data_IF_348491920247
#
_entry.id   IF_348491920247
#
_cell.length_a   1.000
_cell.length_b   1.000
_cell.length_c   1.000
_cell.angle_alpha   90.00
_cell.angle_beta   90.00
_cell.angle_gamma   90.00
#
_symmetry.space_group_name_H-M   'P 1'
#
loop_
_entity.id
_entity.type
_entity.pdbx_description
1 polymer ?
#
# COMPACT_ATOMS: atom_id res chain seq x y z
N UNK A 1 -25.57 6.09 -27.09
CA UNK A 1 -24.27 5.98 -26.67
C UNK A 1 -23.45 6.87 -25.58
N UNK A 2 -24.00 6.59 -24.14
CA UNK A 2 -23.19 7.42 -23.23
C UNK A 2 -21.89 8.01 -24.02
N UNK A 3 -22.14 9.42 -23.61
CA UNK A 3 -20.86 10.29 -23.62
C UNK A 3 -19.77 9.49 -22.81
N UNK A 4 -18.34 9.16 -23.06
CA UNK A 4 -17.59 8.74 -22.46
C UNK A 4 -16.69 9.82 -21.81
N UNK A 5 -17.57 10.05 -20.74
CA UNK A 5 -16.97 11.49 -20.04
C UNK A 5 -15.82 11.71 -19.38
N UNK A 6 -15.07 10.66 -18.84
CA UNK A 6 -13.51 10.53 -18.03
C UNK A 6 -12.82 9.35 -18.98
N UNK A 7 -13.02 9.42 -20.03
CA UNK A 7 -11.78 8.50 -20.59
C UNK A 7 -10.51 9.14 -20.99
N UNK A 8 -10.08 9.97 -20.69
CA UNK A 8 -9.05 10.90 -20.02
C UNK A 8 -8.29 10.75 -18.85
N UNK A 9 -9.27 9.67 -17.57
CA UNK A 9 -8.80 9.97 -16.61
C UNK A 9 -8.14 8.46 -15.79
N UNK A 10 -7.27 8.65 -14.98
CA UNK A 10 -6.89 7.99 -14.31
C UNK A 10 -6.87 8.35 -12.71
N UNK A 11 -7.71 7.62 -11.95
CA UNK A 11 -8.04 7.54 -10.54
C UNK A 11 -7.21 6.44 -9.86
N UNK A 12 -6.37 6.80 -8.57
CA UNK A 12 -5.44 5.85 -8.13
C UNK A 12 -6.02 6.42 -6.72
N UNK A 13 -6.32 5.30 -6.15
CA UNK A 13 -6.51 5.74 -4.83
C UNK A 13 -5.89 4.94 -3.81
N UNK A 14 -4.91 5.51 -2.78
CA UNK A 14 -5.21 4.28 -1.31
C UNK A 14 -6.50 4.09 -1.03
N UNK A 15 -6.37 2.65 0.39
CA UNK A 15 -7.68 2.11 0.85
C UNK A 15 -7.92 2.51 2.18
N UNK A 16 -7.15 2.37 3.19
CA UNK A 16 -7.05 2.42 4.27
C UNK A 16 -6.91 4.03 4.84
N UNK A 17 -7.69 4.67 5.50
CA UNK A 17 -7.67 6.16 5.66
C UNK A 17 -8.09 6.94 4.71
N UNK A 18 -8.31 6.36 3.43
CA UNK A 18 -8.98 7.10 1.89
C UNK A 18 -10.35 6.65 1.94
N UNK A 19 -10.38 5.48 0.82
CA UNK A 19 -11.27 4.98 0.81
C UNK A 19 -11.97 4.14 1.84
N UNK A 20 -11.39 3.40 2.56
CA UNK A 20 -11.70 2.50 3.72
C UNK A 20 -11.84 3.21 5.07
N UNK A 21 -12.87 3.86 5.73
CA UNK A 21 -12.60 4.13 7.36
C UNK A 21 -12.03 3.33 8.28
N UNK A 22 -11.76 3.86 9.36
CA UNK A 22 -11.15 2.72 10.15
C UNK A 22 -11.83 2.01 10.73
N UNK A 23 -11.73 0.79 10.33
CA UNK A 23 -12.75 -0.21 10.89
C UNK A 23 -13.69 -0.80 10.17
N UNK A 24 -13.70 -0.30 9.26
CA UNK A 24 -14.58 -0.13 8.32
C UNK A 24 -14.60 -0.93 6.80
N UNK A 25 -15.88 -1.02 5.92
CA UNK A 25 -15.80 -1.39 4.50
C UNK A 25 -15.82 -0.54 3.82
N UNK A 26 -15.53 -0.20 2.07
CA UNK A 26 -15.75 1.00 1.44
C UNK A 26 -16.97 1.28 1.07
N UNK A 27 -17.91 2.66 1.70
CA UNK A 27 -18.84 3.10 1.49
C UNK A 27 -19.77 2.55 0.22
N UNK A 28 -21.28 2.34 0.30
CA UNK A 28 -22.00 2.07 -0.99
C UNK A 28 -21.94 3.21 -1.99
N UNK A 29 -22.07 4.00 -1.08
CA UNK A 29 -21.73 5.31 -2.00
C UNK A 29 -20.55 5.87 -2.73
N UNK A 30 -19.09 5.69 -2.12
CA UNK A 30 -18.03 5.39 -2.78
C UNK A 30 -18.06 4.07 -4.22
N UNK A 31 -18.58 3.00 -3.68
CA UNK A 31 -19.28 1.83 -4.80
C UNK A 31 -19.84 2.28 -5.81
N UNK A 32 -20.77 2.68 -5.65
CA UNK A 32 -21.48 3.35 -6.61
C UNK A 32 -20.57 4.40 -7.35
N UNK A 33 -20.37 5.61 -6.98
CA UNK A 33 -19.41 6.21 -7.60
C UNK A 33 -18.56 6.10 -8.70
N UNK A 34 -17.82 5.33 -8.06
CA UNK A 34 -16.36 4.27 -8.65
C UNK A 34 -17.02 3.47 -10.27
N UNK A 35 -18.75 2.50 -10.00
CA UNK A 35 -18.65 1.62 -11.02
C UNK A 35 -18.85 2.59 -12.12
N UNK A 36 -19.80 3.91 -11.64
CA UNK A 36 -20.48 4.87 -12.37
C UNK A 36 -19.11 5.91 -13.49
N UNK A 37 -18.36 5.82 -12.48
CA UNK A 37 -17.12 6.44 -12.93
C UNK A 37 -16.34 5.38 -14.34
N UNK A 38 -16.07 4.40 -13.42
CA UNK A 38 -15.19 3.52 -14.96
C UNK A 38 -16.80 3.09 -15.82
N UNK A 39 -17.79 2.88 -15.54
CA UNK A 39 -18.37 2.78 -16.62
C UNK A 39 -18.40 4.07 -17.85
N UNK A 40 -18.54 5.35 -16.94
CA UNK A 40 -18.17 6.67 -18.23
C UNK A 40 -16.92 6.87 -18.76
N UNK A 41 -15.81 5.41 -18.71
CA UNK A 41 -14.82 5.48 -19.31
C UNK A 41 -13.82 5.76 -18.86
N UNK A 42 -13.47 6.34 -17.53
CA UNK A 42 -12.77 6.18 -16.60
C UNK A 42 -12.17 4.90 -15.71
N UNK A 43 -10.61 5.42 -15.43
CA UNK A 43 -10.29 4.07 -15.00
C UNK A 43 -9.61 3.93 -13.55
N UNK A 44 -9.90 3.07 -12.93
CA UNK A 44 -9.37 3.49 -11.25
C UNK A 44 -8.22 2.07 -11.18
N UNK A 45 -7.46 2.73 -10.42
CA UNK A 45 -6.92 1.40 -9.66
C UNK A 45 -6.39 2.05 -7.85
N UNK A 46 -6.32 0.66 -7.52
CA UNK A 46 -6.07 0.87 -6.04
C UNK A 46 -4.36 1.12 -5.71
N UNK A 47 -3.85 1.42 -4.76
CA UNK A 47 -2.59 1.79 -4.07
C UNK A 47 -2.36 1.79 -2.55
N UNK A 48 -2.24 0.60 -2.24
CA UNK A 48 -2.24 0.44 -1.10
C UNK A 48 -0.87 -0.49 -0.23
N UNK A 49 -0.89 -0.46 0.87
CA UNK A 49 0.49 -1.22 1.86
C UNK A 49 0.17 -2.77 1.92
N UNK A 50 -1.48 -3.11 1.58
CA UNK A 50 -2.01 -4.33 1.58
C UNK A 50 -1.53 -5.48 0.61
N UNK A 51 -1.74 -6.78 0.89
CA UNK A 51 -1.51 -7.70 0.01
C UNK A 51 -2.71 -7.23 -0.27
N UNK A 52 -2.30 -8.40 -1.75
CA UNK A 52 -3.83 -8.41 -2.96
C UNK A 52 -5.31 -9.34 -2.41
N UNK A 53 -4.16 -10.27 -1.74
CA UNK A 53 -5.38 -11.19 -1.17
C UNK A 53 -6.14 -10.40 0.47
N UNK A 54 -5.66 -9.71 1.06
CA UNK A 54 -6.16 -8.77 2.20
C UNK A 54 -6.78 -7.65 1.61
N UNK A 55 -6.40 -7.05 0.20
CA UNK A 55 -7.30 -6.40 -0.38
C UNK A 55 -8.27 -6.62 -1.68
N UNK A 56 -8.51 -7.27 -1.76
CA UNK A 56 -9.83 -8.01 -2.31
C UNK A 56 -11.37 -7.92 -1.78
N UNK A 57 -11.32 -8.43 -0.29
CA UNK A 57 -12.67 -8.24 -0.01
C UNK A 57 -13.21 -6.94 0.20
N UNK A 58 -12.56 -5.62 0.35
CA UNK A 58 -12.60 -4.29 0.13
C UNK A 58 -12.70 -4.16 -0.96
N UNK A 59 -12.28 -4.58 -1.82
CA UNK A 59 -12.58 -4.08 -3.35
C UNK A 59 -14.02 -4.73 -3.87
N UNK A 60 -14.54 -5.78 -3.29
CA UNK A 60 -16.03 -6.48 -3.77
C UNK A 60 -16.66 -5.61 -4.30
N UNK A 61 -17.46 -5.92 -5.55
CA UNK A 61 -18.50 -4.88 -6.17
C UNK A 61 -18.14 -3.77 -6.58
N UNK A 62 -16.54 -3.27 -6.60
CA UNK A 62 -15.96 -2.16 -7.55
C UNK A 62 -15.16 -2.80 -8.62
N UNK A 63 -15.64 -2.27 -9.75
CA UNK A 63 -15.06 -2.26 -10.90
C UNK A 63 -13.61 -1.62 -10.90
N UNK A 64 -12.50 -2.84 -10.65
CA UNK A 64 -11.38 -2.11 -10.80
C UNK A 64 -10.59 -2.59 -12.09
N UNK A 65 -10.47 -1.46 -13.34
CA UNK A 65 -10.38 -1.97 -14.72
C UNK A 65 -8.71 -1.28 -15.12
N UNK A 66 -7.98 -0.96 -14.09
CA UNK A 66 -6.35 -1.16 -13.81
C UNK A 66 -5.58 -2.16 -13.12
N UNK A 67 -4.26 -2.04 -13.50
CA UNK A 67 -3.46 -2.80 -12.37
C UNK A 67 -3.14 -1.93 -11.14
N UNK A 68 -3.53 -2.88 -9.72
CA UNK A 68 -3.56 -1.97 -8.87
C UNK A 68 -1.77 -2.22 -7.72
N UNK A 69 -1.45 -1.42 -7.05
CA UNK A 69 -0.06 -0.99 -6.23
C UNK A 69 -0.30 -2.00 -5.15
N UNK A 70 0.10 -2.79 -4.95
CA UNK A 70 0.52 -3.55 -3.43
C UNK A 70 1.67 -3.80 -2.58
N UNK A 71 1.53 -3.76 -1.42
CA UNK A 71 3.14 -3.66 -0.50
C UNK A 71 3.39 -2.33 -0.56
N UNK A 72 3.00 -1.19 -1.09
CA UNK A 72 3.14 0.09 -0.82
C UNK A 72 4.33 0.62 -1.90
N UNK A 73 4.07 -0.04 -2.80
CA UNK A 73 4.50 0.00 -4.58
C UNK A 73 5.54 -1.48 -4.66
N UNK A 74 5.99 -2.23 -3.77
CA UNK A 74 6.90 -3.71 -4.51
C UNK A 74 6.01 -4.34 -5.61
N UNK A 75 4.90 -4.42 -5.70
CA UNK A 75 4.37 -4.90 -6.62
C UNK A 75 3.18 -4.25 -7.52
N UNK A 76 3.11 -4.35 -8.63
CA UNK A 76 1.91 -4.43 -9.77
C UNK A 76 1.05 -5.31 -10.21
N UNK A 77 0.22 -5.36 -9.95
CA UNK A 77 -0.84 -6.48 -10.19
C UNK A 77 -2.46 -6.04 -11.16
N UNK A 78 -2.45 -7.08 -11.96
CA UNK A 78 -3.89 -7.35 -12.73
C UNK A 78 -5.03 -7.64 -12.43
N UNK A 79 -5.55 -7.45 -11.23
CA UNK A 79 -6.68 -8.21 -10.31
C UNK A 79 -7.75 -9.26 -11.42
N UNK A 80 -7.80 -8.27 -12.44
CA UNK A 80 -8.60 -9.38 -13.86
C UNK A 80 -8.28 -10.19 -14.25
N UNK A 81 -6.61 -10.48 -14.16
CA UNK A 81 -6.22 -11.18 -15.03
C UNK A 81 -5.70 -12.30 -13.66
N UNK A 82 -5.65 -11.61 -12.82
CA UNK A 82 -4.53 -12.48 -11.84
C UNK A 82 -3.09 -12.62 -12.08
N UNK A 83 -2.36 -11.45 -12.60
CA UNK A 83 -1.27 -11.29 -13.39
C UNK A 83 -0.59 -10.34 -12.66
N UNK A 84 0.76 -10.77 -11.99
CA UNK A 84 1.76 -9.68 -11.85
C UNK A 84 2.92 -9.10 -12.73
N UNK A 85 2.56 -8.24 -12.95
CA UNK A 85 3.24 -7.00 -13.99
C UNK A 85 4.69 -6.73 -13.67
N UNK A 86 4.98 -6.34 -12.60
CA UNK A 86 6.19 -5.76 -12.25
C UNK A 86 6.04 -6.06 -10.15
N UNK A 87 7.48 -6.45 -9.91
CA UNK A 87 7.78 -6.91 -8.78
C UNK A 87 8.95 -6.37 -8.08
N UNK A 88 9.03 -5.61 -7.06
CA UNK A 88 10.50 -5.12 -6.61
C UNK A 88 10.94 -6.10 -5.57
N UNK A 89 12.03 -5.96 -5.25
CA UNK A 89 12.62 -7.48 -4.27
C UNK A 89 13.25 -7.09 -2.63
N UNK A 90 13.39 -7.39 -1.53
CA UNK A 90 14.75 -7.36 -0.83
C UNK A 90 15.50 -8.42 -0.73
N UNK A 91 16.30 -8.12 -2.04
CA UNK A 91 17.52 -8.95 -1.95
C UNK A 91 19.01 -9.16 -1.37
N UNK A 92 19.36 -10.08 -1.00
CA UNK A 92 20.63 -10.69 -1.01
C UNK A 92 20.87 -11.23 0.68
N UNK A 93 21.93 -11.55 1.06
CA UNK A 93 21.88 -12.01 2.22
C UNK A 93 22.16 -11.09 3.71
N UNK A 94 22.27 -9.75 3.39
CA UNK A 94 21.93 -8.99 4.33
C UNK A 94 20.86 -9.02 4.83
N UNK A 95 19.36 -8.88 4.57
CA UNK A 95 18.22 -9.13 4.85
C UNK A 95 18.50 -10.65 5.62
N UNK A 96 18.58 -11.35 5.14
CA UNK A 96 18.46 -12.34 6.40
C UNK A 96 19.53 -12.30 7.36
N UNK A 97 20.55 -11.69 7.21
CA UNK A 97 21.34 -11.15 8.74
C UNK A 97 20.88 -10.42 9.62
N UNK A 98 20.22 -9.37 8.60
CA UNK A 98 19.45 -8.26 9.48
C UNK A 98 17.91 -9.09 9.89
N UNK A 99 16.98 -9.69 9.68
CA UNK A 99 16.45 -10.58 10.00
C UNK A 99 16.37 -11.82 11.38
N UNK A 100 17.88 -12.24 11.03
CA UNK A 100 18.42 -12.79 12.41
C UNK A 100 18.83 -12.03 13.33
N UNK A 101 19.05 -10.86 13.38
CA UNK A 101 19.48 -10.06 14.63
C UNK A 101 18.61 -9.39 15.01
N UNK A 102 17.72 -9.26 14.40
CA UNK A 102 16.18 -8.79 14.32
C UNK A 102 15.54 -9.88 15.93
N UNK A 103 15.54 -10.48 15.37
CA UNK A 103 14.71 -12.12 16.05
C UNK A 103 15.38 -12.32 17.29
N UNK A 104 17.31 -11.99 17.18
CA UNK A 104 17.76 -11.93 18.01
C UNK A 104 17.24 -10.78 19.61
N UNK A 105 17.46 -9.99 19.02
CA UNK A 105 17.88 -9.00 19.90
C UNK A 105 16.18 -8.15 20.58
N UNK A 106 15.06 -8.88 19.63
CA UNK A 106 13.92 -8.04 19.61
C UNK A 106 12.83 -8.82 20.04
N UNK A 107 12.66 -10.18 20.90
CA UNK A 107 12.65 -11.89 21.21
C UNK A 107 10.83 -11.14 21.22
N UNK A 108 10.38 -10.36 21.05
CA UNK A 108 8.86 -9.88 21.86
C UNK A 108 8.43 -9.13 20.45
N UNK A 109 9.05 -8.68 19.77
CA UNK A 109 8.07 -8.18 18.52
C UNK A 109 7.56 -9.12 17.84
N UNK A 110 6.49 -8.37 16.92
CA UNK A 110 6.43 -9.22 15.86
C UNK A 110 6.95 -9.36 14.82
N UNK A 111 7.33 -10.22 14.24
CA UNK A 111 8.32 -10.22 13.04
C UNK A 111 7.79 -11.02 11.54
N UNK A 112 7.43 -10.33 10.20
CA UNK A 112 6.72 -10.67 9.18
C UNK A 112 7.81 -10.51 7.99
N UNK A 113 7.78 -11.39 7.27
CA UNK A 113 8.34 -11.20 5.66
C UNK A 113 7.16 -11.64 4.86
N UNK A 114 7.07 -10.60 4.07
CA UNK A 114 6.00 -10.57 3.00
C UNK A 114 6.41 -11.44 1.51
N UNK A 115 5.93 -12.46 1.05
CA UNK A 115 6.13 -12.54 -0.32
C UNK A 115 5.02 -13.03 -1.35
N UNK A 116 4.94 -12.77 -2.38
CA UNK A 116 4.10 -12.73 -3.53
C UNK A 116 2.62 -13.20 -2.92
N UNK A 117 2.52 -14.40 -1.75
CA UNK A 117 1.78 -15.36 -2.04
C UNK A 117 1.34 -15.49 -0.31
N UNK A 118 2.60 -15.73 0.47
CA UNK A 118 2.37 -15.20 1.56
C UNK A 118 2.84 -14.35 2.48
N UNK A 119 2.08 -14.15 4.21
CA UNK A 119 2.74 -13.80 4.79
C UNK A 119 3.65 -14.36 6.58
N UNK A 120 4.47 -14.78 6.15
CA UNK A 120 5.42 -15.14 6.96
C UNK A 120 5.56 -14.69 8.45
N UNK A 121 5.04 -14.92 9.48
CA UNK A 121 5.59 -14.87 11.02
C UNK A 121 5.92 -15.90 11.51
N UNK A 122 7.76 -14.89 12.01
CA UNK A 122 8.77 -15.53 11.89
C UNK A 122 9.40 -15.34 13.73
N UNK A 123 8.28 -15.04 14.60
CA UNK A 123 8.04 -15.20 15.82
C UNK A 123 7.09 -15.85 16.80
N UNK A 124 6.69 -16.23 18.14
CA UNK A 124 5.84 -16.93 18.10
C UNK A 124 4.74 -16.74 17.94
N UNK A 125 3.26 -16.86 18.01
CA UNK A 125 2.00 -16.44 18.33
C UNK A 125 1.61 -15.80 19.07
N UNK A 126 2.41 -16.03 20.77
CA UNK A 126 2.31 -15.25 21.53
C UNK A 126 2.72 -13.93 21.39
N UNK A 127 3.49 -13.21 20.66
CA UNK A 127 3.80 -11.92 20.16
C UNK A 127 2.99 -11.33 18.76
N UNK A 128 1.84 -12.02 18.40
CA UNK A 128 1.26 -12.03 17.15
C UNK A 128 0.29 -10.05 17.12
N UNK A 129 0.74 -9.64 16.37
CA UNK A 129 -0.35 -7.91 16.54
C UNK A 129 -1.71 -8.76 16.14
N UNK A 130 -2.53 -8.52 16.86
CA UNK A 130 -3.98 -8.32 16.63
C UNK A 130 -4.80 -8.14 15.05
N UNK A 131 -3.69 -7.52 14.67
CA UNK A 131 -3.92 -7.01 13.46
C UNK A 131 -4.07 -8.59 12.04
N UNK A 132 -3.43 -9.35 12.56
CA UNK A 132 -3.15 -10.39 12.04
C UNK A 132 -4.50 -11.44 11.77
N UNK A 133 -5.00 -11.06 13.43
CA UNK A 133 -6.49 -11.94 13.38
C UNK A 133 -7.38 -11.44 12.20
N UNK A 134 -7.56 -10.12 11.69
CA UNK A 134 -8.47 -9.63 10.61
C UNK A 134 -7.88 -9.40 9.45
N UNK A 135 -6.65 -10.06 8.90
CA UNK A 135 -6.23 -10.40 7.61
C UNK A 135 -6.40 -11.19 6.51
N UNK A 136 -7.39 -10.92 5.53
CA UNK A 136 -7.81 -11.80 4.24
C UNK A 136 -6.36 -12.27 3.94
N UNK A 137 -5.64 -13.14 4.24
CA UNK A 137 -4.44 -13.62 3.36
C UNK A 137 -4.04 -14.79 4.27
N UNK A 138 -2.90 -15.20 3.42
CA UNK A 138 -2.42 -16.53 4.31
C UNK A 138 -1.33 -16.01 5.26
N UNK A 139 -1.41 -16.85 6.03
CA UNK A 139 -0.40 -16.46 7.48
C UNK A 139 0.04 -17.26 8.21
N UNK A 140 0.98 -17.72 7.77
CA UNK A 140 2.26 -18.99 7.87
C UNK A 140 3.22 -18.41 9.32
N UNK A 141 2.86 -18.91 10.44
CA UNK A 141 3.90 -19.06 11.64
C UNK A 141 4.97 -20.30 11.20
N UNK A 142 6.24 -19.82 11.45
CA UNK A 142 7.60 -20.51 10.54
C UNK A 142 9.00 -20.23 10.85
N UNK A 143 10.01 -20.47 10.79
CA UNK A 143 11.31 -19.82 11.31
C UNK A 143 11.80 -19.13 9.77
N UNK A 144 13.11 -18.19 9.86
CA UNK A 144 14.04 -17.55 9.11
C UNK A 144 14.08 -18.64 8.36
N UNK A 145 14.86 -19.90 8.60
CA UNK A 145 15.41 -20.74 7.87
C UNK A 145 14.60 -21.79 6.85
N UNK A 146 12.95 -21.26 7.04
CA UNK A 146 12.28 -21.67 5.99
C UNK A 146 11.92 -21.00 4.83
N UNK A 147 12.02 -19.43 5.05
CA UNK A 147 11.99 -18.62 3.81
C UNK A 147 12.97 -18.10 3.79
N UNK A 148 14.44 -17.96 4.17
CA UNK A 148 15.82 -17.67 3.73
C UNK A 148 15.54 -17.81 2.28
N UNK A 149 15.06 -18.79 1.33
CA UNK A 149 15.62 -18.64 0.27
C UNK A 149 14.23 -18.38 -0.80
N UNK A 150 13.49 -17.66 -0.28
CA UNK A 150 12.48 -17.38 -1.06
C UNK A 150 12.47 -15.59 -1.18
N UNK A 151 11.50 -14.93 -2.11
CA UNK A 151 11.60 -13.76 -2.65
C UNK A 151 10.89 -12.81 -1.89
N UNK A 152 11.39 -11.94 -0.90
CA UNK A 152 10.83 -10.87 0.28
C UNK A 152 10.56 -9.38 -0.41
N UNK A 153 9.56 -9.80 -0.80
CA UNK A 153 8.64 -8.30 -1.40
C UNK A 153 8.55 -6.78 0.02
N UNK A 154 8.33 -7.33 1.33
CA UNK A 154 8.21 -6.65 1.93
C UNK A 154 8.80 -7.59 4.12
N UNK A 155 9.41 -6.66 4.43
CA UNK A 155 10.26 -6.75 5.82
C UNK A 155 9.11 -5.72 7.05
N UNK A 156 8.62 -6.28 7.74
CA UNK A 156 7.75 -5.98 8.63
C UNK A 156 7.99 -6.20 10.00
N UNK A 157 8.09 -5.06 11.16
CA UNK A 157 8.26 -5.13 12.66
C UNK A 157 7.24 -4.38 13.24
N UNK A 158 6.11 -4.91 14.24
CA UNK A 158 5.55 -4.53 15.05
C UNK A 158 5.90 -4.74 16.55
N UNK A 159 6.65 -3.50 17.01
CA UNK A 159 6.95 -3.02 18.51
C UNK A 159 6.41 -1.89 19.58
N UNK A 160 7.23 -1.53 20.43
CA UNK A 160 6.91 -0.04 21.21
C UNK A 160 7.67 0.40 20.19
N UNK A 161 7.42 1.98 20.40
CA UNK A 161 7.93 2.68 19.22
C UNK A 161 9.53 2.58 19.36
N UNK A 162 10.12 2.87 21.11
CA UNK A 162 11.26 2.19 21.14
C UNK A 162 12.41 1.26 20.90
N UNK A 163 11.48 0.46 21.09
CA UNK A 163 12.20 -0.75 19.96
C UNK A 163 12.25 -0.63 18.90
N UNK A 164 11.54 0.28 17.98
CA UNK A 164 11.53 0.12 16.56
C UNK A 164 13.42 1.70 16.26
N UNK A 165 13.22 2.49 17.25
CA UNK A 165 14.16 2.80 17.17
C UNK A 165 15.67 2.52 16.47
N UNK A 166 15.37 1.42 17.58
CA UNK A 166 16.94 0.59 17.96
C UNK A 166 17.15 -0.68 16.85
N UNK A 167 15.84 -0.95 16.30
CA UNK A 167 16.02 -1.60 15.16
C UNK A 167 16.00 -0.93 14.14
N UNK A 168 15.69 0.38 13.80
CA UNK A 168 16.25 1.52 12.89
C UNK A 168 17.86 1.57 12.91
N UNK A 169 18.28 2.03 13.85
CA UNK A 169 19.95 2.32 13.94
C UNK A 169 20.25 0.38 13.83
N UNK A 170 19.90 -0.76 14.01
CA UNK A 170 20.63 -1.88 13.76
C UNK A 170 20.41 -1.82 11.89
N UNK A 171 19.47 -1.33 11.38
CA UNK A 171 19.48 -1.10 10.10
C UNK A 171 20.56 -0.36 9.71
N UNK A 172 21.21 0.65 9.83
CA UNK A 172 21.86 1.69 9.79
C UNK A 172 23.20 1.01 9.88
N UNK A 173 23.59 0.47 11.04
CA UNK A 173 25.08 -0.73 11.14
C UNK A 173 25.17 -1.49 10.11
N UNK A 174 23.76 -2.33 9.73
CA UNK A 174 24.12 -3.03 9.04
C UNK A 174 24.26 -2.49 7.23
N UNK A 175 23.80 -1.51 7.08
CA UNK A 175 23.45 -0.65 5.42
C UNK A 175 22.06 -1.44 5.35
N UNK A 176 21.06 -1.72 5.78
CA UNK A 176 20.14 -2.20 4.74
C UNK A 176 19.26 -0.42 4.78
N UNK A 177 19.56 0.65 5.20
CA UNK A 177 19.24 1.52 5.00
C UNK A 177 19.53 2.12 3.74
N UNK A 178 20.39 1.71 3.16
CA UNK A 178 21.12 1.43 1.54
C UNK A 178 20.62 0.94 0.72
N UNK A 179 19.83 -0.07 0.85
CA UNK A 179 19.39 -1.08 -0.14
C UNK A 179 17.82 -1.47 0.00
N UNK A 180 17.25 -0.70 1.05
CA UNK A 180 15.66 -0.57 1.50
C UNK A 180 15.26 1.49 1.36
N UNK A 181 13.60 0.99 1.05
CA UNK A 181 13.08 2.21 1.56
C UNK A 181 12.50 1.67 2.75
N UNK A 182 12.45 2.84 4.40
CA UNK A 182 11.69 2.44 5.33
C UNK A 182 11.07 3.32 5.80
N UNK A 183 10.04 2.82 6.62
CA UNK A 183 8.68 4.04 6.98
C UNK A 183 7.86 3.28 7.98
N UNK A 184 7.51 4.58 8.95
CA UNK A 184 6.19 4.20 9.82
C UNK A 184 5.00 4.03 8.74
N UNK A 185 3.92 3.18 8.98
CA UNK A 185 2.57 2.78 8.87
C UNK A 185 1.78 3.17 9.99
N UNK A 186 2.26 3.03 11.07
CA UNK A 186 1.43 3.75 12.16
C UNK A 186 3.10 3.76 13.49
N UNK A 187 2.85 4.26 14.50
CA UNK A 187 3.45 4.64 15.62
C UNK A 187 4.59 3.10 15.93
N UNK A 188 3.68 1.89 15.89
CA UNK A 188 4.36 0.98 16.55
C UNK A 188 4.60 -0.12 15.44
N UNK A 189 4.61 0.46 14.04
CA UNK A 189 4.37 -0.54 12.48
C UNK A 189 5.92 0.25 12.06
N UNK A 190 7.05 -0.88 12.03
CA UNK A 190 8.07 -0.22 11.44
C UNK A 190 8.04 -1.59 9.92
N UNK A 191 8.28 -0.99 8.35
CA UNK A 191 7.98 -1.35 7.18
C UNK A 191 9.27 -0.89 6.65
N UNK A 192 10.09 -1.99 6.09
CA UNK A 192 10.99 -2.00 5.37
C UNK A 192 11.06 -2.35 3.46
N UNK A 193 10.62 -2.06 2.38
CA UNK A 193 10.74 -2.92 1.45
C UNK A 193 11.80 -2.72 0.39
N UNK A 194 11.79 -2.71 -0.84
CA UNK A 194 12.96 -2.25 -1.79
C UNK A 194 13.32 -0.96 -2.37
N UNK A 195 14.48 -0.59 -2.45
CA UNK A 195 15.02 0.37 -2.35
C UNK A 195 14.00 1.32 -3.39
N UNK A 196 13.83 2.50 -3.49
CA UNK A 196 13.23 3.55 -4.40
C UNK A 196 11.32 2.92 -4.82
N UNK A 197 11.40 2.15 -3.47
CA UNK A 197 10.07 1.33 -3.82
C UNK A 197 8.53 2.35 -2.96
N UNK A 198 8.08 3.02 -3.54
CA UNK A 198 6.90 3.96 -3.00
C UNK A 198 5.61 3.57 -4.24
N UNK A 199 4.07 4.00 -3.20
CA UNK A 199 3.06 3.82 -4.22
C UNK A 199 3.48 4.97 -5.48
N UNK A 200 3.78 6.28 -5.30
CA UNK A 200 4.27 6.93 -6.22
C UNK A 200 5.02 6.44 -7.31
N UNK A 201 5.80 5.63 -7.28
CA UNK A 201 7.24 5.29 -7.95
C UNK A 201 6.70 3.94 -8.95
N UNK A 202 6.05 3.40 -7.66
CA UNK A 202 5.57 2.50 -9.03
C UNK A 202 3.95 3.09 -9.64
N UNK A 203 2.91 4.11 -9.56
CA UNK A 203 2.14 4.65 -10.10
C UNK A 203 2.58 5.56 -11.41
N UNK A 204 3.82 5.85 -11.75
CA UNK A 204 4.34 6.50 -12.66
C UNK A 204 4.86 4.94 -13.48
N UNK A 205 5.12 3.70 -13.09
CA UNK A 205 5.54 2.71 -14.02
C UNK A 205 3.60 2.44 -15.11
N UNK A 206 3.01 2.74 -14.13
CA UNK A 206 1.61 2.28 -14.20
C UNK A 206 0.56 3.37 -15.38
N UNK A 207 1.33 4.98 -14.82
CA UNK A 207 1.09 5.92 -16.14
C UNK A 207 1.66 5.51 -17.10
N UNK A 208 3.06 5.19 -17.33
CA UNK A 208 3.59 5.18 -18.54
C UNK A 208 3.25 4.08 -19.43
N UNK A 209 2.42 2.71 -18.86
CA UNK A 209 1.65 1.89 -19.66
C UNK A 209 0.93 2.16 -20.79
N UNK A 210 1.31 1.85 -21.82
CA UNK A 210 0.37 2.15 -23.20
C UNK A 210 -1.16 2.35 -23.16
N UNK A 211 -1.35 1.73 -22.46
CA UNK A 211 -3.06 1.53 -21.82
C UNK A 211 -3.92 3.31 -21.36
N UNK A 212 -2.41 3.63 -20.66
CA UNK A 212 -2.74 4.56 -19.74
C UNK A 212 -1.92 5.62 -20.09
N UNK A 213 -1.11 5.71 -21.01
CA UNK A 213 -0.30 6.92 -21.45
C UNK A 213 -1.14 7.91 -21.65
N UNK A 214 -1.46 9.36 -20.96
CA UNK A 214 -1.33 10.53 -21.61
C UNK A 214 -3.02 11.00 -20.82
N UNK A 215 -3.67 10.04 -19.71
CA UNK A 215 -4.57 9.99 -19.03
C UNK A 215 -3.78 10.95 -17.80
N UNK A 216 -4.83 11.52 -17.44
CA UNK A 216 -4.75 12.44 -16.35
C UNK A 216 -4.86 11.88 -15.05
N UNK A 217 -3.75 11.99 -13.80
CA UNK A 217 -3.84 11.13 -13.44
C UNK A 217 -4.67 11.95 -12.10
N UNK A 218 -5.48 11.67 -11.17
CA UNK A 218 -5.67 11.90 -10.37
C UNK A 218 -5.34 11.03 -9.38
N UNK A 219 -5.09 11.27 -7.97
CA UNK A 219 -4.55 10.54 -6.90
C UNK A 219 -5.07 10.99 -5.26
N UNK A 220 -5.52 9.63 -4.49
CA UNK A 220 -6.20 10.30 -3.28
C UNK A 220 -4.95 9.40 -2.25
N UNK A 221 -5.05 9.86 -0.67
CA UNK A 221 -4.15 9.19 0.18
C UNK A 221 -4.05 10.03 1.39
N UNK A 222 -3.96 9.70 2.52
CA UNK A 222 -4.14 9.99 4.04
C UNK A 222 -3.28 9.82 4.49
N UNK A 223 -1.82 9.00 4.16
CA UNK A 223 -0.26 8.82 5.30
C UNK A 223 0.56 9.19 4.25
N UNK A 224 1.38 9.57 4.95
CA UNK A 224 3.02 9.62 4.72
C UNK A 224 3.84 8.77 3.56
N UNK A 225 3.51 7.49 3.47
CA UNK A 225 3.46 6.71 2.33
C UNK A 225 2.81 6.93 1.22
N UNK A 226 1.65 7.81 1.17
CA UNK A 226 1.29 8.15 0.24
C UNK A 226 1.97 9.42 -0.97
N UNK A 227 2.64 10.42 0.26
CA UNK A 227 3.15 11.94 -0.15
C UNK A 227 3.57 11.65 -1.47
N UNK A 228 4.54 10.63 -1.99
CA UNK A 228 5.17 10.94 -3.21
C UNK A 228 3.94 10.53 -4.43
N UNK A 229 2.69 9.53 -3.84
CA UNK A 229 1.49 9.37 -4.79
C UNK A 229 0.91 10.30 -5.33
N UNK A 230 0.63 11.41 -4.32
CA UNK A 230 0.30 13.01 -4.31
C UNK A 230 0.92 13.70 -4.89
N UNK A 231 2.20 14.38 -4.78
CA UNK A 231 2.90 15.16 -5.62
C UNK A 231 3.10 14.37 -6.89
N UNK A 232 3.17 12.43 -7.52
CA UNK A 232 3.34 12.51 -8.95
C UNK A 232 1.71 12.74 -9.65
N UNK A 233 0.57 12.93 -9.16
CA UNK A 233 -0.16 13.02 -9.30
C UNK A 233 -0.67 13.95 -10.41
N UNK A 234 -1.38 14.82 -11.27
CA UNK A 234 -2.01 16.12 -11.74
C UNK A 234 -3.41 16.64 -11.15
N UNK A 235 -3.30 16.00 -9.80
CA UNK A 235 -3.81 16.14 -8.89
C UNK A 235 -3.84 15.56 -8.00
N UNK A 236 -3.71 15.77 -6.36
CA UNK A 236 -3.53 15.12 -5.56
C UNK A 236 -4.47 15.23 -4.26
N UNK A 237 -4.72 14.70 -4.07
CA UNK A 237 -6.17 15.00 -2.85
C UNK A 237 -6.11 14.13 -1.57
N UNK A 238 -6.15 14.64 -0.51
CA UNK A 238 -5.93 14.46 0.95
C UNK A 238 -7.36 14.44 1.54
N UNK A 239 -7.96 13.15 2.30
CA UNK A 239 -9.13 13.55 3.29
C UNK A 239 -8.43 14.74 4.16
N UNK A 240 -9.52 15.70 5.34
CA UNK A 240 -9.86 16.45 6.00
C UNK A 240 -8.81 16.15 7.06
N UNK A 241 -8.64 15.09 7.49
CA UNK A 241 -8.18 13.95 8.80
C UNK A 241 -6.76 13.07 8.33
N UNK A 242 -6.88 13.33 7.27
CA UNK A 242 -4.87 12.81 6.77
C UNK A 242 -4.13 13.23 7.78
N UNK A 243 -3.00 12.81 7.26
CA UNK A 243 -1.54 13.50 8.34
C UNK A 243 -1.13 14.70 7.75
N UNK A 244 -0.60 15.53 8.51
CA UNK A 244 0.10 16.97 7.79
C UNK A 244 0.98 16.40 6.57
N UNK A 245 1.43 15.75 6.75
CA UNK A 245 2.32 15.30 5.59
C UNK A 245 1.74 14.85 4.05
N UNK A 246 0.65 14.02 3.93
CA UNK A 246 -0.22 13.74 3.26
C UNK A 246 -0.76 15.31 2.71
N UNK A 247 -1.67 16.23 3.64
CA UNK A 247 -2.04 17.33 3.69
C UNK A 247 -1.00 18.42 2.51
N UNK A 248 0.23 18.42 2.91
CA UNK A 248 1.22 19.11 2.44
C UNK A 248 1.05 18.50 1.51
N UNK A 249 1.32 17.94 0.51
CA UNK A 249 2.05 17.29 -0.77
C UNK A 249 0.44 17.06 -1.75
N UNK A 250 -0.63 17.24 -1.30
CA UNK A 250 -2.00 17.35 -1.61
C UNK A 250 -2.05 18.55 -2.45
N UNK A 251 -2.75 18.70 -3.63
CA UNK A 251 -3.65 19.73 -3.81
C UNK A 251 -4.69 20.25 -3.79
N UNK A 252 -5.12 19.92 -3.45
CA UNK A 252 -6.99 19.75 -2.61
C UNK A 252 -7.22 19.09 -1.46
N UNK A 253 -8.27 19.49 -0.22
CA UNK A 253 -8.45 18.58 0.73
C UNK A 253 -9.92 18.41 0.52
N UNK A 254 -9.87 17.00 0.27
CA UNK A 254 -11.24 16.57 0.81
C UNK A 254 -12.20 16.39 1.75
N UNK A 255 -13.50 15.83 2.24
CA UNK A 255 -14.04 15.74 3.55
C UNK A 255 -13.01 14.64 4.02
N UNK A 256 -13.66 14.41 5.67
CA UNK A 256 -13.01 13.70 6.52
C UNK A 256 -13.33 12.16 5.55
N UNK A 257 -12.33 11.09 6.08
CA UNK A 257 -12.47 9.74 5.15
C UNK A 257 -13.77 9.22 5.08
N UNK A 258 -14.56 9.43 6.59
CA UNK A 258 -15.66 8.69 6.74
C UNK A 258 -17.18 9.65 5.89
N UNK A 259 -16.57 10.40 5.62
CA UNK A 259 -17.62 10.56 4.26
C UNK A 259 -17.01 10.64 3.24
N UNK A 260 -18.17 10.29 1.72
CA UNK A 260 -18.04 9.51 0.48
C UNK A 260 -16.70 10.09 -0.10
N UNK A 261 -15.33 10.00 -0.44
CA UNK A 261 -14.91 10.85 -1.35
C UNK A 261 -14.81 11.01 -2.93
N UNK A 262 -15.38 9.47 -3.37
CA UNK A 262 -15.47 9.65 -4.59
C UNK A 262 -16.34 10.19 -5.43
N UNK A 263 -17.70 10.31 -5.05
CA UNK A 263 -18.78 11.49 -5.39
C UNK A 263 -18.24 12.62 -4.99
N UNK A 264 -17.28 13.25 -4.03
CA UNK A 264 -16.86 14.49 -3.55
C UNK A 264 -16.09 14.71 -4.74
N UNK A 265 -15.44 14.34 -5.23
CA UNK A 265 -14.26 13.90 -6.67
C UNK A 265 -14.72 14.27 -7.49
N UNK A 266 -15.77 13.12 -8.13
CA UNK A 266 -16.96 13.47 -9.47
C UNK A 266 -17.58 14.96 -9.71
N UNK A 267 -17.69 15.47 -8.03
CA UNK A 267 -18.79 16.88 -8.01
C UNK A 267 -17.35 18.13 -8.19
N UNK A 268 -16.54 17.92 -7.75
CA UNK A 268 -15.91 18.91 -7.20
C UNK A 268 -14.22 19.43 -8.45
N UNK A 269 -14.12 17.84 -8.67
CA UNK A 269 -13.08 17.95 -9.87
C UNK A 269 -13.35 18.13 -11.19
N UNK A 270 -14.34 17.40 -11.70
CA UNK A 270 -14.98 17.20 -12.81
C UNK A 270 -16.71 18.30 -13.23
#
# INVERSE_FOLDING_TARGET
MCEKRYDDILLISDLDGTLIPRYEMISEENIRALNAFTAAGGVFAAATGRTPESALPYLDGITVNAPSIFFNGAMLKDLSKNQVLETRTLDGDIWRTFAARVLYQFPRACVEVYTAEHCHVLTPEANDDPRLAGEFYNVDHTNLKTVEDETWLKFFICDAPINLSFVERLAEELGIDKCSTSFYSEANYLEFVPPHTSKGAMAEVLKAMPAYAGRRVIACGDYGNDAELLRMADIGIAPEDASEEAKAAADRIAPPCREPIVPWILREIF
#
